data_IF_503974561057
#
_entry.id   IF_503974561057
#
_cell.length_a   1.000
_cell.length_b   1.000
_cell.length_c   1.000
_cell.angle_alpha   90.00
_cell.angle_beta   90.00
_cell.angle_gamma   90.00
#
_symmetry.space_group_name_H-M   'P 1'
#
loop_
_entity.id
_entity.type
_entity.pdbx_description
1 polymer ?
#
# COMPACT_ATOMS: atom_id res chain seq x y z
N UNK A 1 17.42 1.87 2.08
CA UNK A 1 16.62 1.99 3.48
C UNK A 1 16.00 1.16 4.61
N UNK A 2 15.88 1.57 5.62
CA UNK A 2 15.58 0.60 6.49
C UNK A 2 14.34 -0.24 6.32
N UNK A 3 13.28 -0.98 6.38
CA UNK A 3 12.35 -1.88 6.86
C UNK A 3 11.43 -0.43 7.56
N UNK A 4 11.71 -0.40 8.51
CA UNK A 4 10.71 0.27 9.41
C UNK A 4 10.49 1.94 8.83
N UNK A 5 11.07 2.26 8.08
CA UNK A 5 11.15 3.65 6.91
C UNK A 5 10.23 3.28 5.70
N UNK A 6 9.89 2.36 4.99
CA UNK A 6 8.92 2.02 4.36
C UNK A 6 8.06 1.56 4.67
N UNK A 7 7.91 1.07 5.96
CA UNK A 7 6.35 0.57 6.38
C UNK A 7 5.52 2.31 6.95
N UNK A 8 6.88 2.42 7.52
CA UNK A 8 6.10 3.74 7.97
C UNK A 8 5.61 5.16 6.37
N UNK A 9 6.64 4.66 5.11
CA UNK A 9 6.05 5.36 3.86
C UNK A 9 4.68 4.66 3.80
N UNK A 10 4.18 3.64 4.01
CA UNK A 10 3.19 3.02 3.31
C UNK A 10 1.91 3.76 4.40
N UNK A 11 2.60 3.54 5.71
CA UNK A 11 0.92 4.47 6.52
C UNK A 11 0.98 5.72 6.26
N UNK A 12 1.50 6.96 6.36
CA UNK A 12 2.09 8.14 5.83
C UNK A 12 0.97 8.27 4.61
N UNK A 13 1.20 7.75 3.45
CA UNK A 13 0.75 7.55 2.14
C UNK A 13 -0.87 7.46 2.53
N UNK A 14 -0.79 5.99 3.26
CA UNK A 14 -2.74 5.55 3.52
C UNK A 14 -3.20 6.35 3.78
N UNK A 15 -2.50 7.34 4.87
CA UNK A 15 -3.06 8.59 6.21
C UNK A 15 -3.03 9.37 5.00
N UNK A 16 -2.86 10.12 4.30
CA UNK A 16 -2.93 11.09 3.55
C UNK A 16 -3.98 10.99 2.19
N UNK A 17 -4.26 10.29 1.92
CA UNK A 17 -5.68 9.65 0.76
C UNK A 17 -6.00 9.29 1.21
N UNK A 18 -6.61 9.12 2.49
CA UNK A 18 -7.63 8.88 3.39
C UNK A 18 -8.38 9.89 4.33
N UNK A 19 -7.31 10.68 4.24
CA UNK A 19 -7.69 12.19 5.10
C UNK A 19 -8.71 13.11 4.76
N UNK A 20 -9.88 13.43 5.13
CA UNK A 20 -10.72 14.56 5.20
C UNK A 20 -10.53 15.73 4.95
N UNK A 21 -9.11 16.04 4.77
CA UNK A 21 -8.82 17.42 4.75
C UNK A 21 -8.94 18.77 3.48
N UNK A 22 -9.70 18.83 3.21
CA UNK A 22 -10.01 19.86 2.31
C UNK A 22 -12.05 19.79 2.32
N UNK A 23 -12.12 21.20 2.78
CA UNK A 23 -14.03 21.82 3.04
C UNK A 23 -14.63 22.08 1.89
N UNK A 24 -13.71 21.58 0.74
CA UNK A 24 -14.36 21.45 -0.63
C UNK A 24 -14.09 20.29 -1.29
N UNK A 25 -13.44 19.31 -0.95
CA UNK A 25 -13.58 17.80 -1.77
C UNK A 25 -13.88 16.91 -0.89
N UNK A 26 -14.83 16.17 -1.14
CA UNK A 26 -14.92 14.63 -0.40
C UNK A 26 -13.96 13.73 -0.73
N UNK A 27 -13.25 13.55 1.02
CA UNK A 27 -12.29 12.63 1.18
C UNK A 27 -12.22 11.13 -0.04
N UNK A 28 -11.70 10.22 -0.29
CA UNK A 28 -11.60 9.20 -1.40
C UNK A 28 -12.36 8.13 -0.59
N UNK A 29 -13.19 7.59 -1.50
CA UNK A 29 -13.39 5.98 -1.15
C UNK A 29 -12.07 5.10 -0.52
N UNK A 30 -12.64 4.14 0.22
CA UNK A 30 -11.06 3.33 0.77
C UNK A 30 -10.78 2.54 -0.59
N UNK A 31 -11.35 2.10 -1.04
CA UNK A 31 -10.88 1.68 -2.52
C UNK A 31 -9.78 1.98 -3.65
N UNK A 32 -10.08 3.96 -3.84
CA UNK A 32 -9.88 4.32 -4.38
C UNK A 32 -8.30 5.09 -3.81
N UNK A 33 -8.05 4.68 -2.50
CA UNK A 33 -6.72 5.48 -2.17
C UNK A 33 -5.87 3.98 -1.99
N UNK A 34 -6.62 2.60 -1.78
CA UNK A 34 -5.33 1.61 -1.96
C UNK A 34 -5.18 2.05 -3.76
N UNK A 35 -6.21 1.80 -4.63
CA UNK A 35 -6.00 1.70 -6.18
C UNK A 35 -4.66 2.55 -6.53
N UNK A 36 -4.81 4.04 -5.84
CA UNK A 36 -3.51 4.78 -6.24
C UNK A 36 -2.42 3.74 -5.22
N UNK A 37 -2.37 3.55 -4.52
CA UNK A 37 -1.25 2.95 -3.80
C UNK A 37 -0.82 1.65 -4.89
N UNK A 38 -1.52 1.05 -5.27
CA UNK A 38 -1.40 0.38 -5.86
C UNK A 38 -0.26 0.72 -7.37
N UNK A 39 -0.65 1.33 -7.69
CA UNK A 39 -0.21 2.54 -9.04
C UNK A 39 1.31 3.21 -8.31
N UNK A 40 1.42 3.42 -7.08
CA UNK A 40 2.89 3.77 -6.21
C UNK A 40 3.56 2.95 -6.33
N UNK A 41 3.41 1.81 -5.60
CA UNK A 41 3.89 -0.07 -5.85
C UNK A 41 4.45 -0.10 -7.15
N UNK A 42 3.71 -0.17 -8.10
CA UNK A 42 3.78 -0.35 -9.72
C UNK A 42 4.87 0.83 -10.57
N UNK A 43 5.15 1.87 -9.53
CA UNK A 43 5.94 3.02 -9.86
C UNK A 43 6.99 2.80 -9.07
N UNK A 44 7.25 2.17 -8.21
CA UNK A 44 8.22 1.83 -7.62
C UNK A 44 8.64 2.69 -6.35
N UNK A 45 7.80 3.81 -6.03
CA UNK A 45 7.37 4.41 -4.94
C UNK A 45 7.10 4.18 -3.52
N UNK A 46 6.54 2.93 -3.67
CA UNK A 46 6.20 2.04 -2.29
C UNK A 46 7.07 0.29 -2.60
N UNK A 47 7.19 -0.03 -1.27
CA UNK A 47 7.82 -1.60 -1.18
C UNK A 47 6.48 -2.29 -1.82
N UNK A 48 6.80 -3.52 -2.26
CA UNK A 48 5.50 -4.10 -2.46
C UNK A 48 4.86 -5.36 -1.47
N UNK A 49 6.25 -5.72 -1.41
CA UNK A 49 5.83 -7.08 0.01
C UNK A 49 5.25 -6.15 0.74
N UNK A 50 5.99 -5.13 1.63
CA UNK A 50 5.25 -4.53 2.86
C UNK A 50 3.71 -4.23 2.56
N UNK A 51 3.49 -3.54 1.51
CA UNK A 51 2.12 -3.10 0.42
C UNK A 51 1.55 -4.67 0.22
N UNK A 52 1.68 -5.88 0.01
CA UNK A 52 1.34 -6.97 0.00
C UNK A 52 0.71 -7.27 1.56
N UNK A 53 1.53 -7.19 2.46
CA UNK A 53 1.88 -7.06 3.79
C UNK A 53 0.15 -6.49 4.54
N UNK A 54 0.76 -5.09 4.56
CA UNK A 54 -0.45 -4.45 4.99
C UNK A 54 -1.65 -4.62 4.26
N UNK A 55 -1.96 -5.25 3.17
CA UNK A 55 -3.35 -5.41 2.45
C UNK A 55 -3.88 -6.71 2.95
N UNK A 56 -2.62 -7.91 3.16
CA UNK A 56 -3.35 -9.18 3.89
C UNK A 56 -3.40 -9.36 5.39
N UNK A 57 -3.01 -8.55 6.13
CA UNK A 57 -3.25 -8.22 7.45
C UNK A 57 -4.29 -7.46 8.40
N UNK A 58 -4.68 -6.80 7.25
CA UNK A 58 -6.38 -6.34 7.36
C UNK A 58 -6.16 -4.67 8.46
N UNK A 59 -4.98 -4.31 8.88
CA UNK A 59 -4.24 -3.55 9.47
C UNK A 59 -5.60 -2.17 8.94
N UNK A 60 -5.28 -2.14 7.53
CA UNK A 60 -5.87 -0.68 6.85
C UNK A 60 -7.02 -0.85 7.39
N UNK A 61 -8.05 -1.83 7.14
CA UNK A 61 -9.19 -2.10 6.97
C UNK A 61 -9.69 -1.39 8.61
N UNK A 62 -9.34 -2.16 9.49
CA UNK A 62 -9.21 -1.98 11.36
C UNK A 62 -8.86 -0.25 11.19
N UNK A 63 -8.07 0.20 10.83
CA UNK A 63 -7.77 1.98 11.03
C UNK A 63 -9.14 2.57 10.40
N UNK A 64 -9.38 2.29 9.08
CA UNK A 64 -10.86 2.23 8.12
C UNK A 64 -11.77 2.41 9.28
N UNK A 65 -11.84 1.35 10.07
CA UNK A 65 -13.19 1.29 10.76
C UNK A 65 -12.99 2.38 12.10
N UNK A 66 -12.23 2.40 12.52
CA UNK A 66 -11.69 2.71 13.77
C UNK A 66 -12.12 4.47 13.59
N UNK A 67 -10.95 4.99 12.29
CA UNK A 67 -10.69 6.50 12.21
C UNK A 67 -11.25 7.35 10.82
N UNK A 68 -12.20 6.50 10.12
CA UNK A 68 -12.66 7.18 9.29
C UNK A 68 -14.20 6.78 8.86
N UNK A 69 -14.63 7.41 8.45
CA UNK A 69 -16.16 8.30 7.68
C UNK A 69 -16.55 6.57 7.50
N UNK A 70 -17.19 6.10 7.99
CA UNK A 70 -18.14 4.78 6.95
C UNK A 70 -18.51 5.02 5.86
N UNK A 71 -19.40 6.34 5.67
CA UNK A 71 -19.39 6.44 3.91
C UNK A 71 -18.90 6.11 3.42
N UNK A 72 -17.06 6.36 3.92
CA UNK A 72 -15.94 6.30 2.89
C UNK A 72 -15.47 4.84 2.55
N UNK A 73 -15.88 4.06 3.75
CA UNK A 73 -14.99 2.39 3.83
C UNK A 73 -16.26 1.55 3.25
N UNK A 74 -15.71 1.64 1.71
CA UNK A 74 -16.55 0.94 1.07
C UNK A 74 -16.04 -0.80 0.86
N UNK A 75 -16.40 -1.70 0.26
CA UNK A 75 -16.06 -2.70 -0.27
C UNK A 75 -14.42 -2.70 -0.79
N UNK A 76 -13.66 -3.53 -0.65
CA UNK A 76 -12.54 -3.71 -0.64
C UNK A 76 -12.37 -5.47 -1.46
N UNK A 77 -11.79 -5.38 -2.15
CA UNK A 77 -10.93 -6.78 -3.12
C UNK A 77 -9.84 -6.92 -2.92
N UNK A 78 -8.95 -7.61 -1.66
CA UNK A 78 -7.43 -7.44 -1.25
C UNK A 78 -7.10 -8.44 -2.36
N UNK A 79 -7.61 -9.75 -3.14
CA UNK A 79 -7.04 -10.58 -3.64
C UNK A 79 -6.79 -9.57 -5.16
N UNK A 80 -7.81 -9.35 -5.67
CA UNK A 80 -8.08 -8.12 -7.14
C UNK A 80 -6.61 -7.36 -6.78
N UNK A 81 -6.77 -6.51 -6.07
CA UNK A 81 -5.82 -5.31 -5.46
C UNK A 81 -4.63 -6.47 -5.83
N UNK A 82 -4.05 -7.41 -5.32
CA UNK A 82 -2.46 -7.98 -5.02
C UNK A 82 -2.32 -8.75 -6.22
N UNK A 83 -3.53 -8.92 -7.30
CA UNK A 83 -3.41 -9.49 -8.21
C UNK A 83 -2.74 -8.46 -9.77
N UNK A 84 -3.04 -7.26 -9.58
CA UNK A 84 -2.85 -5.62 -10.20
C UNK A 84 -1.14 -5.50 -10.18
N UNK A 85 -0.61 -5.57 -8.81
CA UNK A 85 1.07 -5.26 -8.16
C UNK A 85 1.65 -6.19 -9.62
N UNK A 86 2.76 -5.16 -10.16
CA UNK A 86 3.49 -5.91 -10.76
C UNK A 86 4.91 -6.41 -9.76
N UNK A 87 5.81 -7.58 -10.55
CA UNK A 87 6.71 -7.98 -9.86
C UNK A 87 8.09 -6.55 -9.63
N UNK A 88 8.16 -6.58 -8.62
CA UNK A 88 9.55 -5.13 -8.71
C UNK A 88 10.57 -6.55 -8.47
N UNK A 89 11.69 -5.95 -9.46
CA UNK A 89 12.78 -6.88 -9.76
C UNK A 89 13.89 -6.44 -8.76
N UNK A 90 14.04 -8.16 -8.24
CA UNK A 90 15.07 -8.29 -7.09
C UNK A 90 16.22 -8.15 -7.95
N UNK A 91 17.30 -7.07 -7.93
CA UNK A 91 18.27 -6.96 -8.44
C UNK A 91 19.33 -7.94 -7.32
N UNK A 92 20.00 -8.78 -8.54
CA UNK A 92 20.82 -9.74 -8.50
C UNK A 92 21.32 -10.23 -7.20
N UNK A 93 20.64 -11.53 -7.11
CA UNK A 93 21.64 -12.33 -6.32
C UNK A 93 22.55 -13.03 -7.50
N UNK A 94 23.44 -12.30 -7.55
CA UNK A 94 24.56 -13.00 -8.62
C UNK A 94 25.11 -14.54 -8.31
N UNK A 95 24.83 -15.78 -8.67
CA UNK A 95 26.04 -16.87 -7.86
C UNK A 95 26.96 -16.47 -8.17
N UNK A 96 27.55 -16.15 -7.16
CA UNK A 96 29.27 -16.53 -7.03
C UNK A 96 29.69 -17.70 -7.25
N UNK A 97 30.13 -17.85 -8.64
CA UNK A 97 30.42 -19.10 -9.25
C UNK A 97 32.29 -18.80 -8.56
N UNK A 98 32.41 -19.64 -7.32
CA UNK A 98 33.78 -19.86 -6.75
C UNK A 98 34.32 -20.96 -7.18
N UNK A 99 35.41 -20.60 -7.77
CA UNK A 99 36.41 -21.90 -8.34
C UNK A 99 37.51 -22.64 -7.30
N UNK A 100 37.46 -23.30 -6.72
CA UNK A 100 38.53 -23.93 -6.17
C UNK A 100 38.40 -25.78 -5.93
#
# INVERSE_FOLDING_TARGET
>A
MSMQVKMLAIADVFEALTAIDRPYKPGKLLSEALGIMVSMVNEHHLDRELFILFLQSGVWLDYAQTYLDPEKTDNVNVSALVAKLKPQHVEGVTPETSPA
#
